data_IF_778615421874
#
_entry.id   IF_778615421874
#
_cell.length_a   1.000
_cell.length_b   1.000
_cell.length_c   1.000
_cell.angle_alpha   90.00
_cell.angle_beta   90.00
_cell.angle_gamma   90.00
#
_symmetry.space_group_name_H-M   'P 1'
#
loop_
_entity.id
_entity.type
_entity.pdbx_description
1 polymer ?
#
# COMPACT_ATOMS: atom_id res chain seq x y z
N UNK A 1 -4.25 12.51 13.91
CA UNK A 1 -3.24 11.33 14.24
C UNK A 1 -3.35 10.46 13.43
N UNK A 2 -2.77 9.54 13.49
CA UNK A 2 -2.83 8.43 12.65
C UNK A 2 -2.92 7.44 13.85
N UNK A 3 -3.86 5.93 13.44
CA UNK A 3 -4.24 5.32 14.10
C UNK A 3 -3.23 4.21 15.43
N UNK A 4 -3.20 3.57 16.87
CA UNK A 4 -2.07 3.30 17.56
C UNK A 4 -1.97 1.80 16.74
N UNK A 5 -2.75 1.53 16.28
CA UNK A 5 -2.10 -0.03 15.18
C UNK A 5 -2.74 0.05 14.16
N UNK A 6 -1.74 -0.16 13.43
CA UNK A 6 -2.21 -0.84 11.85
C UNK A 6 -1.03 -1.50 11.09
N UNK A 7 -1.61 -2.46 9.83
CA UNK A 7 -0.88 -3.08 8.77
C UNK A 7 -1.20 -2.11 7.69
N UNK A 8 -0.15 -1.80 6.67
CA UNK A 8 -0.01 -1.43 5.30
C UNK A 8 0.53 -1.98 4.58
N UNK A 9 0.29 -2.34 3.35
CA UNK A 9 1.58 -3.83 2.67
C UNK A 9 0.94 -3.00 1.20
N UNK A 10 1.83 -2.25 0.24
CA UNK A 10 1.92 -1.79 -0.62
C UNK A 10 2.62 -2.97 -1.89
N UNK A 11 1.84 -3.30 -3.11
CA UNK A 11 2.76 -4.15 -3.60
C UNK A 11 2.34 -3.91 -5.16
N UNK A 12 3.49 -4.00 -6.14
CA UNK A 12 3.82 -3.08 -7.19
C UNK A 12 3.82 -4.35 -8.66
N UNK A 13 3.41 -4.14 -9.34
CA UNK A 13 3.08 -6.13 -10.22
C UNK A 13 2.03 -6.68 -9.89
N UNK A 14 0.48 -6.33 -9.30
CA UNK A 14 -0.63 -7.22 -9.52
C UNK A 14 -1.51 -7.85 -10.60
N UNK A 15 -1.47 -7.63 -12.24
CA UNK A 15 -1.93 -7.27 -12.87
C UNK A 15 -0.98 -8.32 -13.07
N UNK A 16 -1.75 -10.11 -12.98
CA UNK A 16 -1.43 -11.05 -14.22
C UNK A 16 -2.49 -11.10 -15.59
N UNK A 17 -2.05 -11.97 -16.50
CA UNK A 17 -2.99 -12.58 -17.33
C UNK A 17 -3.27 -13.77 -17.57
N UNK A 18 -3.02 -14.41 -18.42
CA UNK A 18 -2.40 -16.61 -18.43
C UNK A 18 -1.73 -16.78 -16.98
N UNK A 19 -0.64 -15.44 -16.84
CA UNK A 19 0.76 -16.12 -16.06
C UNK A 19 0.02 -15.04 -15.03
N UNK A 20 0.24 -15.57 -13.83
CA UNK A 20 -0.37 -14.73 -12.27
C UNK A 20 1.13 -13.94 -11.96
N UNK A 21 0.81 -12.84 -11.65
CA UNK A 21 1.34 -11.59 -11.38
C UNK A 21 2.65 -11.97 -10.92
N UNK A 22 3.77 -10.82 -11.45
CA UNK A 22 4.45 -11.21 -11.23
C UNK A 22 5.42 -9.79 -9.77
N UNK A 23 5.04 -9.68 -8.59
CA UNK A 23 5.38 -8.80 -8.41
C UNK A 23 6.81 -7.97 -8.22
N UNK A 24 6.95 -6.72 -8.22
CA UNK A 24 7.96 -5.98 -8.57
C UNK A 24 8.97 -5.79 -7.25
N UNK A 25 8.09 -5.43 -6.18
CA UNK A 25 8.03 -4.34 -4.88
C UNK A 25 6.92 -4.99 -3.83
N UNK A 26 7.41 -5.27 -2.44
CA UNK A 26 6.33 -5.56 -1.76
C UNK A 26 7.18 -4.58 -0.43
N UNK A 27 6.14 -3.93 0.27
CA UNK A 27 6.87 -2.85 1.40
C UNK A 27 5.16 -3.15 2.28
N UNK A 28 5.89 -3.81 3.35
CA UNK A 28 5.16 -4.00 4.60
C UNK A 28 5.27 -2.77 5.48
N UNK A 29 4.42 -2.00 6.41
CA UNK A 29 4.77 -0.95 7.15
C UNK A 29 3.38 -1.54 7.73
N UNK A 30 3.90 -1.58 9.83
CA UNK A 30 3.45 -2.45 10.82
C UNK A 30 3.44 -1.44 12.04
N UNK A 31 2.76 -1.06 12.33
CA UNK A 31 2.95 -0.14 13.75
C UNK A 31 2.09 -1.16 14.72
N UNK A 32 2.64 -1.47 15.86
CA UNK A 32 2.16 -2.37 16.90
C UNK A 32 1.80 -1.60 18.35
N UNK A 33 0.98 -2.38 19.14
CA UNK A 33 0.74 -1.47 20.30
C UNK A 33 1.44 -1.71 21.40
N UNK A 34 2.56 -2.60 20.99
CA UNK A 34 3.64 -3.11 22.17
C UNK A 34 4.81 -2.15 21.65
N UNK A 35 5.10 -1.40 20.62
CA UNK A 35 5.64 -0.43 20.22
C UNK A 35 5.25 0.82 19.79
N UNK A 36 4.49 1.63 20.05
CA UNK A 36 3.62 2.46 19.68
C UNK A 36 4.65 3.98 19.18
N UNK A 37 5.55 3.69 19.44
CA UNK A 37 6.72 4.72 19.22
C UNK A 37 7.61 4.74 17.89
N UNK A 38 7.08 3.35 16.96
CA UNK A 38 8.16 2.67 16.28
C UNK A 38 6.79 2.14 15.15
N UNK A 39 7.23 2.18 13.99
CA UNK A 39 6.88 2.50 12.45
C UNK A 39 8.01 1.08 11.98
N UNK A 40 7.33 -0.39 11.72
CA UNK A 40 8.63 -1.11 11.42
C UNK A 40 7.77 -1.07 10.31
N UNK A 41 9.15 -1.50 9.00
CA UNK A 41 9.48 -1.28 7.82
C UNK A 41 9.95 -2.73 7.21
N UNK A 42 9.43 -3.45 6.35
CA UNK A 42 9.75 -4.66 5.70
C UNK A 42 9.63 -4.33 4.32
N UNK A 43 10.86 -4.37 3.53
CA UNK A 43 10.09 -4.12 1.90
C UNK A 43 11.41 -5.46 1.37
N UNK A 44 10.48 -5.56 0.02
CA UNK A 44 10.95 -6.87 -1.14
C UNK A 44 11.58 -6.30 -1.93
N UNK A 45 11.90 -6.21 -2.79
CA UNK A 45 12.11 -5.32 -4.19
C UNK A 45 13.08 -6.37 -5.57
N UNK A 46 12.65 -6.58 -6.83
CA UNK A 46 13.11 -7.21 -7.28
C UNK A 46 14.03 -6.53 -8.29
N UNK A 47 15.08 -6.95 -7.98
CA UNK A 47 16.49 -5.87 -8.67
C UNK A 47 16.51 -6.16 -10.13
N UNK A 48 16.67 -5.00 -11.23
CA UNK A 48 16.40 -5.63 -12.88
C UNK A 48 17.43 -6.87 -13.20
N UNK A 49 16.66 -7.71 -14.27
CA UNK A 49 17.23 -8.71 -14.44
C UNK A 49 17.23 -10.26 -13.69
N UNK A 50 16.61 -9.84 -12.29
CA UNK A 50 16.11 -11.14 -11.12
C UNK A 50 15.34 -11.36 -11.37
N UNK A 51 15.07 -12.87 -11.09
CA UNK A 51 13.63 -13.48 -11.29
C UNK A 51 12.86 -13.08 -9.99
N UNK A 52 13.46 -13.15 -8.85
CA UNK A 52 13.13 -13.33 -7.50
C UNK A 52 13.43 -12.23 -6.78
N UNK A 53 12.37 -12.25 -5.74
CA UNK A 53 12.11 -10.69 -4.62
C UNK A 53 13.41 -10.47 -3.97
N UNK A 54 14.14 -9.80 -3.96
CA UNK A 54 15.07 -9.92 -2.73
C UNK A 54 14.76 -8.82 -1.58
N UNK A 55 15.07 -9.41 0.12
CA UNK A 55 14.73 -8.64 0.87
C UNK A 55 15.86 -7.61 0.91
N UNK A 56 15.20 -6.73 1.64
CA UNK A 56 16.00 -5.45 2.11
C UNK A 56 15.92 -5.45 3.47
N UNK A 57 17.34 -4.73 4.13
CA UNK A 57 16.98 -4.58 5.41
C UNK A 57 16.25 -3.88 5.92
N UNK A 58 15.41 -4.88 6.99
CA UNK A 58 13.90 -4.25 7.53
C UNK A 58 14.67 -2.62 8.89
N UNK A 59 13.66 -1.69 8.76
CA UNK A 59 13.91 -0.16 9.33
C UNK A 59 12.80 -0.26 10.71
N UNK A 60 13.02 0.66 11.32
CA UNK A 60 12.16 1.09 12.30
C UNK A 60 11.67 2.63 11.95
N UNK A 61 11.18 3.77 11.74
CA UNK A 61 11.22 4.77 11.77
C UNK A 61 10.43 5.32 12.91
N UNK A 62 10.48 6.66 13.69
CA UNK A 62 10.09 6.87 14.80
C UNK A 62 8.48 7.46 14.15
N UNK A 63 7.56 6.98 14.87
CA UNK A 63 6.24 7.73 14.96
C UNK A 63 5.56 7.96 16.31
N UNK A 64 3.99 8.66 16.53
CA UNK A 64 3.32 9.12 17.76
C UNK A 64 3.60 10.44 18.29
N UNK A 65 4.92 11.04 18.01
CA UNK A 65 5.40 12.38 18.31
C UNK A 65 5.27 13.11 16.63
N UNK A 66 4.78 14.60 16.76
CA UNK A 66 4.66 15.25 15.46
C UNK A 66 5.97 15.13 15.03
N UNK A 67 6.91 15.46 15.60
CA UNK A 67 8.40 15.69 15.36
C UNK A 67 8.69 15.11 14.14
N UNK A 68 8.79 14.07 13.64
CA UNK A 68 9.18 13.68 12.52
C UNK A 68 8.37 12.94 11.55
N UNK A 69 8.61 13.65 9.65
CA UNK A 69 7.96 13.41 9.06
C UNK A 69 6.87 12.28 8.47
N UNK A 70 7.52 10.76 9.30
CA UNK A 70 6.43 9.48 9.17
C UNK A 70 5.55 10.17 9.46
N UNK A 71 4.85 10.95 10.79
CA UNK A 71 3.68 10.61 10.94
C UNK A 71 2.58 11.71 10.44
N UNK A 72 3.22 12.44 9.58
CA UNK A 72 2.36 13.26 8.63
C UNK A 72 2.35 12.69 7.45
N UNK A 73 2.60 11.84 7.26
CA UNK A 73 2.80 11.18 5.81
C UNK A 73 2.08 10.07 6.00
N UNK A 74 1.30 9.47 7.44
CA UNK A 74 0.77 8.21 7.56
C UNK A 74 -0.95 8.30 8.21
N UNK A 75 -0.63 9.75 8.91
CA UNK A 75 -2.00 10.91 8.64
C UNK A 75 -2.52 10.95 7.44
N UNK A 76 -1.54 11.51 6.35
CA UNK A 76 -1.99 12.34 4.90
C UNK A 76 -2.60 10.65 4.28
N UNK A 77 -1.74 9.44 4.16
CA UNK A 77 -2.17 8.53 3.79
C UNK A 77 -3.65 7.78 4.11
N UNK A 78 -3.76 7.75 5.84
CA UNK A 78 -4.58 7.10 6.57
C UNK A 78 -6.27 8.10 5.95
N UNK A 79 -5.87 9.29 5.54
CA UNK A 79 -6.69 10.30 5.40
C UNK A 79 -7.48 9.84 3.88
N UNK A 80 -6.37 9.67 3.03
CA UNK A 80 -6.62 9.46 1.92
C UNK A 80 -7.56 8.57 1.64
N UNK A 81 -7.21 6.90 1.84
CA UNK A 81 -7.94 5.74 2.03
C UNK A 81 -9.11 5.94 2.13
N UNK A 82 -9.41 6.33 3.24
CA UNK A 82 -10.85 6.70 3.69
C UNK A 82 -11.96 7.48 2.77
N UNK A 83 -11.03 8.38 1.53
CA UNK A 83 -11.72 8.99 0.62
C UNK A 83 -11.94 8.69 -0.57
N UNK A 84 -10.72 7.42 -1.13
CA UNK A 84 -11.17 7.05 -2.63
C UNK A 84 -11.97 5.48 -2.13
N UNK A 85 -12.33 5.09 -3.29
CA UNK A 85 -13.50 4.02 -3.38
C UNK A 85 -12.69 2.54 -3.74
N UNK A 86 -13.39 1.35 -3.56
CA UNK A 86 -12.16 0.04 -3.85
C UNK A 86 -13.02 -0.47 -4.92
N UNK A 87 -12.47 -1.85 -5.62
CA UNK A 87 -13.19 -1.91 -6.89
C UNK A 87 -14.37 -2.82 -6.19
N UNK A 88 -15.37 -2.94 -6.69
CA UNK A 88 -16.54 -3.82 -6.57
C UNK A 88 -16.89 -4.79 -7.88
N UNK A 89 -17.43 -6.11 -7.77
CA UNK A 89 -16.85 -6.69 -6.73
C UNK A 89 -15.45 -6.68 -5.44
N UNK A 90 -14.92 -6.89 -5.34
CA UNK A 90 -13.34 -7.20 -4.46
C UNK A 90 -12.68 -7.95 -5.42
N UNK A 91 -11.39 -7.74 -6.05
CA UNK A 91 -10.76 -8.35 -6.88
C UNK A 91 -10.83 -8.44 -8.35
N UNK A 92 -12.20 -7.73 -8.94
CA UNK A 92 -12.94 -7.49 -10.11
C UNK A 92 -11.86 -6.80 -10.78
N UNK A 93 -11.41 -5.46 -10.67
CA UNK A 93 -10.47 -4.74 -11.61
C UNK A 93 -9.18 -4.00 -10.88
N UNK A 94 -8.47 -3.73 -11.38
CA UNK A 94 -7.47 -2.66 -10.82
C UNK A 94 -7.89 -1.39 -11.82
N UNK A 95 -8.95 -0.69 -10.72
CA UNK A 95 -9.66 0.53 -10.98
C UNK A 95 -9.05 1.45 -11.12
N UNK A 96 -7.73 1.80 -10.51
CA UNK A 96 -6.83 2.37 -10.38
C UNK A 96 -5.79 2.46 -11.77
N UNK A 97 -5.50 1.36 -12.44
CA UNK A 97 -4.51 1.33 -13.28
C UNK A 97 -3.49 1.21 -13.52
N UNK A 98 -2.76 1.09 -12.17
CA UNK A 98 -1.63 1.61 -11.79
C UNK A 98 -0.77 0.08 -11.72
N UNK A 99 -1.13 -1.06 -11.96
CA UNK A 99 -0.52 -2.18 -11.28
C UNK A 99 0.01 -2.25 -10.27
N UNK A 100 -0.83 -1.93 -9.13
CA UNK A 100 -0.65 -1.56 -7.91
C UNK A 100 -1.83 -1.66 -6.88
N UNK A 101 -1.59 -2.44 -5.45
CA UNK A 101 -2.13 -2.59 -4.73
C UNK A 101 -1.91 -2.01 -3.37
N UNK A 102 -2.56 -1.57 -2.60
CA UNK A 102 -2.52 -0.92 -1.18
C UNK A 102 -3.70 -1.58 -0.19
N UNK A 103 -3.14 -2.52 0.72
CA UNK A 103 -4.00 -2.76 1.69
C UNK A 103 -3.84 -2.24 2.97
N UNK A 104 -4.45 -2.01 3.76
CA UNK A 104 -4.61 -1.21 5.11
C UNK A 104 -5.74 -2.11 5.75
N UNK A 105 -5.02 -1.99 7.26
CA UNK A 105 -5.93 -2.14 8.34
C UNK A 105 -5.57 -1.73 9.34
N UNK A 106 -6.44 -0.95 10.15
CA UNK A 106 -6.84 -0.61 11.34
C UNK A 106 -8.03 -0.82 12.36
N UNK A 107 -7.69 -0.23 13.72
CA UNK A 107 -9.59 -0.63 14.10
C UNK A 107 -10.56 0.29 13.87
N UNK A 108 -10.12 1.37 12.33
CA UNK A 108 -11.34 1.97 12.16
C UNK A 108 -11.67 2.11 10.98
N UNK A 109 -10.65 1.23 9.61
CA UNK A 109 -10.00 1.58 8.59
C UNK A 109 -9.96 0.33 8.12
N UNK A 110 -10.78 -0.82 7.11
CA UNK A 110 -10.57 -1.64 6.45
C UNK A 110 -10.45 -1.47 5.43
N UNK A 111 -9.22 -1.44 4.31
CA UNK A 111 -8.82 -0.91 2.75
C UNK A 111 -8.45 -1.74 2.10
N UNK A 112 -8.74 -2.24 0.53
CA UNK A 112 -8.04 -2.99 0.08
C UNK A 112 -8.69 -2.25 -1.19
N UNK A 113 -7.34 -2.69 -2.35
CA UNK A 113 -7.54 -3.04 -3.94
C UNK A 113 -6.96 -3.65 -4.20
N UNK A 114 -7.62 -4.44 -5.05
CA UNK A 114 -6.78 -5.83 -5.58
C UNK A 114 -6.80 -5.22 -7.75
N UNK A 115 -6.20 -6.85 -8.14
CA UNK A 115 -6.63 -6.81 -9.41
C UNK A 115 -7.07 -8.13 -9.47
N UNK A 116 -8.04 -8.54 -10.94
CA UNK A 116 -8.15 -9.63 -10.92
C UNK A 116 -7.06 -10.93 -11.40
N UNK A 117 -7.08 -12.28 -10.57
CA UNK A 117 -5.89 -13.33 -10.57
C UNK A 117 -6.77 -14.68 -11.22
N UNK A 118 -5.75 -14.39 -12.28
CA UNK A 118 -5.86 -15.79 -13.61
C UNK A 118 -7.36 -15.60 -14.25
N UNK A 119 -7.78 -15.89 -15.37
CA UNK A 119 -9.02 -15.86 -16.10
C UNK A 119 -10.32 -15.23 -15.68
N UNK A 120 -10.51 -15.04 -14.69
CA UNK A 120 -11.43 -14.75 -13.70
C UNK A 120 -11.72 -13.12 -13.66
N UNK A 121 -11.85 -12.14 -14.77
CA UNK A 121 -11.81 -11.15 -15.02
C UNK A 121 -13.36 -10.92 -15.15
N UNK A 122 -13.50 -9.52 -13.98
CA UNK A 122 -14.90 -8.84 -13.90
C UNK A 122 -14.65 -7.27 -14.51
N UNK A 123 -16.23 -6.76 -14.74
CA UNK A 123 -15.86 -5.06 -14.59
C UNK A 123 -16.10 -4.67 -13.37
N UNK A 124 -15.63 -3.77 -12.63
CA UNK A 124 -16.12 -2.94 -11.55
C UNK A 124 -17.20 -2.05 -12.10
N UNK A 125 -18.20 -2.22 -11.19
CA UNK A 125 -19.03 -1.77 -10.93
C UNK A 125 -18.41 -0.20 -10.53
N UNK A 126 -17.51 0.18 -10.09
CA UNK A 126 -16.62 1.10 -9.48
C UNK A 126 -15.62 1.70 -10.85
N UNK A 127 -15.91 3.11 -10.94
CA UNK A 127 -14.97 3.80 -11.81
C UNK A 127 -14.78 5.16 -10.47
N UNK A 128 -13.01 5.37 -10.64
CA UNK A 128 -12.85 6.33 -10.02
C UNK A 128 -13.00 7.32 -10.38
N UNK A 129 -13.02 8.82 -9.88
CA UNK A 129 -12.68 10.06 -10.56
C UNK A 129 -11.24 10.32 -11.18
N UNK A 130 -11.10 11.05 -12.06
CA UNK A 130 -8.99 11.43 -11.98
C UNK A 130 -9.00 11.98 -10.46
N UNK A 131 -9.56 12.94 -9.83
CA UNK A 131 -9.07 12.89 -8.70
C UNK A 131 -9.08 11.38 -7.18
N UNK A 132 -9.78 10.89 -7.55
CA UNK A 132 -9.10 10.07 -6.53
C UNK A 132 -8.50 8.43 -7.37
N UNK A 133 -8.52 9.08 -8.64
CA UNK A 133 -6.89 8.35 -9.06
C UNK A 133 -5.17 9.08 -9.10
N UNK A 134 -5.22 10.25 -9.11
CA UNK A 134 -4.37 11.27 -8.40
C UNK A 134 -4.49 11.13 -6.36
N UNK A 135 -5.30 10.85 -5.87
CA UNK A 135 -5.39 10.58 -4.62
C UNK A 135 -4.58 9.14 -4.28
N UNK A 136 -5.17 8.35 -4.95
CA UNK A 136 -4.20 6.64 -4.74
C UNK A 136 -2.87 6.96 -5.28
N UNK A 137 -2.78 7.55 -6.70
CA UNK A 137 -1.16 7.87 -6.57
C UNK A 137 -0.58 8.71 -5.80
N UNK A 138 -0.99 9.55 -5.16
CA UNK A 138 0.31 9.88 -3.83
C UNK A 138 -0.19 8.75 -2.45
N UNK A 139 -0.89 8.39 -2.44
CA UNK A 139 -1.43 7.21 -1.32
C UNK A 139 -0.32 6.18 -1.54
N UNK A 140 0.22 5.67 -3.11
CA UNK A 140 1.39 5.09 -3.25
C UNK A 140 2.75 5.61 -3.28
N UNK A 141 2.90 6.80 -3.66
CA UNK A 141 4.21 7.70 -3.19
C UNK A 141 4.66 8.10 -1.65
N UNK A 142 3.33 8.15 -0.74
CA UNK A 142 3.56 8.68 0.16
C UNK A 142 4.35 7.28 0.96
N UNK A 143 3.86 5.67 0.48
CA UNK A 143 4.36 4.51 1.50
C UNK A 143 6.10 4.30 0.83
N UNK A 144 6.42 4.47 -0.51
CA UNK A 144 7.32 4.73 -1.13
C UNK A 144 8.49 5.69 -0.30
N UNK A 145 7.77 6.91 0.21
CA UNK A 145 8.86 7.68 1.33
C UNK A 145 9.13 7.14 2.13
N UNK A 146 7.93 6.81 3.04
CA UNK A 146 8.05 5.79 3.93
C UNK A 146 9.33 4.88 4.22
N UNK A 147 9.58 4.24 3.01
CA UNK A 147 10.43 3.45 2.32
C UNK A 147 11.93 3.75 2.04
N UNK A 148 12.08 5.28 2.05
CA UNK A 148 12.95 6.06 2.06
C UNK A 148 13.54 7.04 3.14
N UNK A 149 12.48 7.00 3.80
CA UNK A 149 13.15 7.87 4.65
C UNK A 149 14.29 7.75 5.96
N UNK A 150 14.77 8.20 6.38
CA UNK A 150 16.04 7.30 7.36
C UNK A 150 15.37 7.98 9.08
N UNK A 151 15.88 7.51 9.61
CA UNK A 151 15.73 7.87 11.42
C UNK A 151 16.47 8.98 11.56
#
# INVERSE_FOLDING_TARGET
MPPQQFLVRLQHGITGGFVPATPNAIHQLTRSSDTPDSLFIESMVRPQGERDLQPHPPKNLPIGDSSHGSNDLVEELHSILKTIPTEKPPGSQDIYGLDTSIMWMSEDLEWVNTAPQGCVGGGSEVKPTEEQIAKFKRAVEIVDELTKLEK
#
